data_IF_961405138951
#
_entry.id   IF_961405138951
#
_cell.length_a   1.000
_cell.length_b   1.000
_cell.length_c   1.000
_cell.angle_alpha   90.00
_cell.angle_beta   90.00
_cell.angle_gamma   90.00
#
_symmetry.space_group_name_H-M   'P 1'
#
loop_
_entity.id
_entity.type
_entity.pdbx_description
1 polymer ?
#
# COMPACT_ATOMS: atom_id res chain seq x y z
N UNK A 1 13.57 26.16 -6.33
CA UNK A 1 12.07 25.55 -5.59
C UNK A 1 11.15 24.46 -5.89
N UNK A 2 12.13 23.12 -4.90
CA UNK A 2 11.12 21.71 -5.64
C UNK A 2 9.94 22.16 -4.62
N UNK A 3 8.59 22.27 -5.34
CA UNK A 3 7.60 21.98 -4.41
C UNK A 3 7.45 21.01 -3.96
N UNK A 4 7.04 20.57 -2.91
CA UNK A 4 6.87 19.54 -2.02
C UNK A 4 5.75 19.30 -2.52
N UNK A 5 5.32 17.95 -3.35
CA UNK A 5 3.37 17.62 -3.62
C UNK A 5 3.09 17.62 -2.37
N UNK A 6 1.68 18.30 -1.79
CA UNK A 6 1.05 17.91 -0.56
C UNK A 6 0.35 16.33 -0.97
N UNK A 7 0.62 15.41 0.21
CA UNK A 7 -0.39 14.70 0.71
C UNK A 7 -1.46 14.91 1.58
N UNK A 8 -2.33 14.45 1.40
CA UNK A 8 -3.41 14.42 2.52
C UNK A 8 -3.57 13.56 3.37
N UNK A 9 -2.89 12.66 3.56
CA UNK A 9 -2.50 11.73 4.58
C UNK A 9 -1.31 11.75 5.51
N UNK A 10 -1.49 11.87 6.93
CA UNK A 10 -0.21 11.83 7.31
C UNK A 10 0.27 9.78 7.70
N UNK A 11 1.56 9.51 7.79
CA UNK A 11 2.33 8.41 7.78
C UNK A 11 1.45 7.26 8.67
N UNK A 12 1.30 8.25 10.06
CA UNK A 12 0.16 7.36 10.94
C UNK A 12 -1.01 7.51 10.38
N UNK A 13 -1.79 7.77 9.68
CA UNK A 13 -3.14 7.49 8.99
C UNK A 13 -3.28 6.33 8.07
N UNK A 14 -1.98 6.60 7.14
CA UNK A 14 -1.34 5.71 6.28
C UNK A 14 -1.40 4.51 6.73
N UNK A 15 -1.19 4.16 8.47
CA UNK A 15 -1.08 2.63 9.16
C UNK A 15 -2.21 2.22 9.68
N UNK A 16 -2.97 3.16 9.55
CA UNK A 16 -4.15 2.61 10.49
C UNK A 16 -4.96 2.45 9.48
N UNK A 17 -5.26 3.07 8.08
CA UNK A 17 -5.92 2.71 7.11
C UNK A 17 -5.39 1.30 6.60
N UNK A 18 -4.09 1.10 6.80
CA UNK A 18 -3.76 -0.30 6.11
C UNK A 18 -3.92 -1.40 7.16
N UNK A 19 -3.63 -1.13 8.27
CA UNK A 19 -4.04 -1.87 9.69
C UNK A 19 -5.11 -2.45 9.63
N UNK A 20 -6.38 -1.06 9.69
CA UNK A 20 -7.69 -1.67 9.91
C UNK A 20 -8.22 -2.32 8.86
N UNK A 21 -7.54 -2.10 7.20
CA UNK A 21 -7.95 -3.40 6.24
C UNK A 21 -7.82 -4.43 6.39
N UNK A 22 -6.41 -4.84 6.26
CA UNK A 22 -5.86 -5.89 6.49
C UNK A 22 -6.26 -6.82 7.44
N UNK A 23 -7.10 -6.37 8.96
CA UNK A 23 -7.45 -7.40 10.01
C UNK A 23 -8.91 -7.51 9.59
N UNK A 24 -9.68 -6.26 8.85
CA UNK A 24 -10.73 -6.64 8.88
C UNK A 24 -11.31 -7.64 7.82
N UNK A 25 -10.23 -7.43 6.69
CA UNK A 25 -10.08 -8.95 5.58
C UNK A 25 -9.31 -9.78 6.25
N UNK A 26 -8.87 -10.29 7.52
CA UNK A 26 -8.15 -11.63 7.73
C UNK A 26 -7.36 -11.93 7.06
N UNK A 27 -6.29 -11.08 6.61
CA UNK A 27 -5.15 -11.23 5.34
C UNK A 27 -4.28 -11.56 6.43
N UNK A 28 -3.14 -12.80 5.54
CA UNK A 28 -1.89 -13.06 6.19
C UNK A 28 -1.04 -12.08 6.49
N UNK A 29 -0.02 -12.70 6.99
CA UNK A 29 1.48 -11.96 7.23
C UNK A 29 0.88 -10.61 8.42
N UNK A 30 1.77 -9.63 8.56
CA UNK A 30 1.99 -8.75 9.85
C UNK A 30 2.60 -7.31 9.19
N UNK A 31 1.53 -6.29 9.22
CA UNK A 31 1.75 -5.16 8.92
C UNK A 31 2.92 -4.39 9.50
N UNK A 32 3.95 -3.66 8.78
CA UNK A 32 4.88 -3.10 9.03
C UNK A 32 4.66 -1.74 9.73
N UNK A 33 4.65 -1.43 10.89
CA UNK A 33 4.10 -0.20 11.84
C UNK A 33 4.83 0.99 11.49
N UNK A 34 6.34 0.99 11.00
CA UNK A 34 6.99 1.78 10.93
C UNK A 34 6.62 3.17 10.17
N UNK A 35 6.58 4.14 10.37
CA UNK A 35 6.17 5.48 9.83
C UNK A 35 7.19 5.71 8.67
N UNK A 36 8.49 5.09 9.29
CA UNK A 36 9.56 5.69 8.00
C UNK A 36 10.02 4.65 6.75
N UNK A 37 9.02 3.56 6.97
CA UNK A 37 9.19 2.50 5.92
C UNK A 37 8.26 2.62 4.91
N UNK A 38 7.40 3.60 5.60
CA UNK A 38 6.37 3.77 4.17
C UNK A 38 7.22 4.49 3.02
N UNK A 39 6.45 3.96 1.42
CA UNK A 39 6.75 4.73 0.59
C UNK A 39 5.64 5.38 -0.22
N UNK A 40 6.11 6.57 -0.01
CA UNK A 40 5.24 7.62 -1.05
C UNK A 40 5.47 8.20 -2.59
N UNK A 41 4.68 7.87 -3.46
CA UNK A 41 4.69 8.04 -4.51
C UNK A 41 3.48 9.23 -5.13
N UNK A 42 4.02 10.30 -5.24
CA UNK A 42 3.28 11.32 -6.68
C UNK A 42 2.85 11.19 -7.68
N UNK A 43 3.16 10.77 -8.11
CA UNK A 43 2.74 10.50 -9.02
C UNK A 43 2.70 8.96 -10.00
N UNK A 44 2.08 7.98 -9.46
CA UNK A 44 1.47 6.49 -9.89
C UNK A 44 2.07 6.29 -11.56
N UNK A 45 2.74 5.27 -12.30
CA UNK A 45 2.85 5.90 -13.84
C UNK A 45 1.54 4.75 -14.26
N UNK A 46 1.32 3.55 -13.76
CA UNK A 46 0.50 2.71 -13.93
C UNK A 46 -0.99 2.69 -14.20
N UNK A 47 -1.83 2.85 -15.17
CA UNK A 47 -3.01 1.87 -15.12
C UNK A 47 -3.29 0.85 -15.48
N UNK A 48 -4.70 0.36 -14.98
CA UNK A 48 -4.95 -0.64 -14.84
C UNK A 48 -6.66 -0.93 -15.71
N UNK A 49 -6.78 -2.54 -16.17
CA UNK A 49 -8.28 -2.02 -16.76
C UNK A 49 -9.17 -1.66 -16.36
N UNK A 50 -9.26 -2.39 -14.74
CA UNK A 50 -10.45 -1.88 -13.43
C UNK A 50 -9.74 -0.85 -12.87
N UNK A 51 -8.99 -0.41 -13.04
CA UNK A 51 -8.57 1.29 -12.03
C UNK A 51 -7.78 2.10 -12.69
N UNK A 52 -8.07 3.59 -12.99
CA UNK A 52 -6.94 3.97 -13.14
C UNK A 52 -6.52 4.73 -11.90
N UNK A 53 -4.92 4.54 -12.37
CA UNK A 53 -4.18 5.12 -10.84
C UNK A 53 -3.52 6.40 -11.33
N UNK A 54 -2.78 6.57 -12.63
CA UNK A 54 -2.03 7.21 -12.75
C UNK A 54 -1.73 8.71 -12.96
N UNK A 55 -0.56 8.57 -12.38
CA UNK A 55 -0.80 10.46 -12.01
C UNK A 55 -1.08 10.44 -10.59
N UNK A 56 -1.91 9.54 -9.87
CA UNK A 56 -2.38 9.45 -8.21
C UNK A 56 -1.20 9.08 -7.13
N UNK A 57 -1.59 10.26 -6.42
CA UNK A 57 -0.41 9.70 -4.95
C UNK A 57 -0.84 8.48 -4.46
N UNK A 58 -0.14 8.03 -4.02
CA UNK A 58 -0.06 6.47 -3.24
C UNK A 58 1.11 6.26 -2.34
N UNK A 59 0.62 5.59 -1.40
CA UNK A 59 1.10 4.54 -0.29
C UNK A 59 1.40 3.57 -0.08
N UNK A 60 2.69 3.16 -0.09
CA UNK A 60 2.93 1.56 0.13
C UNK A 60 3.20 0.68 1.43
N UNK A 61 2.44 0.37 2.21
CA UNK A 61 2.91 -0.26 2.85
C UNK A 61 3.41 -1.75 3.03
N UNK A 62 4.18 -2.20 3.57
CA UNK A 62 4.88 -3.38 3.79
C UNK A 62 4.10 -4.26 4.49
N UNK A 63 3.76 -5.97 4.37
CA UNK A 63 3.38 -6.84 4.92
C UNK A 63 4.39 -7.75 4.95
N UNK A 64 4.61 -8.21 6.10
CA UNK A 64 5.86 -9.40 6.18
C UNK A 64 5.16 -10.59 6.66
N UNK A 65 5.36 -11.88 5.80
CA UNK A 65 4.63 -13.25 6.08
C UNK A 65 5.58 -13.45 7.50
N UNK A 66 4.97 -14.50 8.54
CA UNK A 66 5.89 -15.28 9.44
C UNK A 66 6.85 -15.91 9.02
N UNK A 67 7.68 -15.80 9.17
CA UNK A 67 8.95 -16.90 8.74
C UNK A 67 8.37 -18.62 8.27
N UNK A 68 8.70 -18.91 7.64
CA UNK A 68 8.27 -20.26 6.97
C UNK A 68 9.33 -21.02 5.87
N UNK A 69 9.45 -21.99 6.38
CA UNK A 69 10.59 -23.03 5.39
C UNK A 69 10.12 -23.25 4.42
N UNK A 70 8.78 -22.61 3.59
CA UNK A 70 8.35 -22.19 2.64
C UNK A 70 8.48 -20.81 2.38
N UNK A 71 9.07 -20.32 0.84
CA UNK A 71 9.63 -18.84 0.36
C UNK A 71 8.20 -18.07 0.48
N UNK A 72 7.11 -17.68 1.41
CA UNK A 72 6.09 -16.44 1.57
C UNK A 72 6.77 -14.82 1.40
N UNK A 73 6.90 -14.62 0.70
CA UNK A 73 7.72 -13.60 0.10
C UNK A 73 6.76 -12.39 0.19
N UNK A 74 7.38 -11.15 0.88
CA UNK A 74 6.08 -10.17 1.61
C UNK A 74 5.28 -9.73 0.03
N UNK A 75 4.11 -8.94 0.77
CA UNK A 75 3.58 -7.83 -0.21
C UNK A 75 3.25 -6.72 0.53
N UNK A 76 2.64 -5.69 -0.87
CA UNK A 76 2.41 -4.51 -0.36
C UNK A 76 1.14 -4.12 -0.29
N UNK A 77 0.71 -3.46 0.53
CA UNK A 77 -0.63 -2.76 0.47
C UNK A 77 -0.31 -1.69 -0.11
N UNK A 78 -1.77 -1.12 -0.95
CA UNK A 78 -1.40 0.23 -1.66
C UNK A 78 -2.66 1.05 -1.46
N UNK A 79 -2.31 2.02 -0.59
CA UNK A 79 -3.46 2.93 -0.20
C UNK A 79 -3.26 4.44 -1.06
N UNK A 80 -4.62 4.72 -1.36
CA UNK A 80 -4.76 6.01 -2.14
C UNK A 80 -4.73 7.08 -1.17
N UNK A 81 -3.67 7.94 -1.35
CA UNK A 81 -4.40 9.27 -0.03
C UNK A 81 -5.10 10.26 -0.68
N UNK A 82 -5.52 9.97 -2.06
CA UNK A 82 -6.73 10.85 -1.88
C UNK A 82 -8.16 10.23 -1.63
N UNK A 83 -8.11 8.70 -1.71
CA UNK A 83 -9.35 8.00 -0.97
C UNK A 83 -9.17 7.29 0.49
N UNK A 84 -8.28 8.23 0.92
CA UNK A 84 -7.90 7.03 2.63
C UNK A 84 -8.33 5.89 2.11
N UNK A 85 -8.18 4.68 1.59
CA UNK A 85 -8.35 3.19 1.29
C UNK A 85 -7.11 2.60 0.61
N UNK A 86 -7.38 1.13 1.40
CA UNK A 86 -6.54 0.37 0.36
C UNK A 86 -7.17 0.30 -1.11
N UNK A 87 -6.62 0.77 -2.32
CA UNK A 87 -7.00 -0.22 -3.68
C UNK A 87 -6.75 -0.84 -4.20
N UNK A 88 -5.49 -1.19 -4.06
CA UNK A 88 -5.36 -2.88 -4.40
C UNK A 88 -3.67 -3.43 -3.44
N UNK A 89 -3.32 -4.83 -3.52
CA UNK A 89 -2.03 -4.86 -3.00
C UNK A 89 -1.19 -5.23 -4.59
N UNK A 90 0.26 -5.21 -4.12
CA UNK A 90 0.83 -5.67 -4.92
C UNK A 90 1.76 -6.93 -3.91
N UNK A 91 1.56 -8.03 -5.16
CA UNK A 91 2.13 -9.24 -4.62
C UNK A 91 3.50 -9.25 -4.82
N UNK A 92 4.86 -10.46 -4.74
CA UNK A 92 5.59 -10.12 -4.08
C UNK A 92 6.43 -10.18 -5.76
N UNK A 93 5.87 -10.58 -7.00
CA UNK A 93 6.42 -9.87 -7.78
C UNK A 93 5.90 -8.43 -8.75
N UNK A 94 5.45 -7.77 -7.53
CA UNK A 94 4.81 -6.38 -7.80
C UNK A 94 3.73 -6.74 -8.70
N UNK A 95 3.22 -7.90 -8.64
CA UNK A 95 1.78 -7.37 -9.58
C UNK A 95 0.57 -7.15 -8.96
N UNK A 96 -0.45 -6.64 -9.65
CA UNK A 96 -0.83 -5.69 -8.69
C UNK A 96 -2.61 -6.73 -8.53
N UNK A 97 -3.04 -7.22 -7.60
CA UNK A 97 -3.91 -7.63 -7.20
C UNK A 97 -4.75 -6.92 -6.41
N UNK A 98 -6.62 -7.15 -7.12
CA UNK A 98 -7.73 -6.51 -6.87
C UNK A 98 -8.60 -7.25 -5.48
N UNK A 99 -9.18 -6.54 -4.40
CA UNK A 99 -10.00 -6.95 -3.81
C UNK A 99 -11.18 -7.48 -4.65
N UNK A 100 -11.69 -8.56 -4.45
CA UNK A 100 -13.37 -8.68 -5.06
C UNK A 100 -14.65 -7.99 -4.07
#
# INVERSE_FOLDING_TARGET
MTMKKKTNLSPLQVIEIGKNFHSNNKLEGECVLDPKLLRLEHSYPYEFEKMNCKGSTLWFMLVKYPPNNFLFEDYTLVISDKEAKVIFYLDVNGHPRFFK
#
